data_IF_257650537524
#
_entry.id   IF_257650537524
#
_cell.length_a   1.000
_cell.length_b   1.000
_cell.length_c   1.000
_cell.angle_alpha   90.00
_cell.angle_beta   90.00
_cell.angle_gamma   90.00
#
_symmetry.space_group_name_H-M   'P 1'
#
loop_
_entity.id
_entity.type
_entity.pdbx_description
1 polymer ?
#
# COMPACT_ATOMS: atom_id res chain seq x y z
N UNK A 1 -24.01 27.05 0.87
CA UNK A 1 -23.23 26.40 -0.26
C UNK A 1 -22.30 25.27 -0.27
N UNK A 2 -22.95 23.83 -1.20
CA UNK A 2 -22.09 23.05 -0.76
C UNK A 2 -21.67 22.87 -1.84
N UNK A 3 -19.81 22.87 -1.93
CA UNK A 3 -19.23 22.52 -2.91
C UNK A 3 -19.11 21.03 -3.27
N UNK A 4 -19.36 20.91 -4.29
CA UNK A 4 -19.09 19.16 -4.46
C UNK A 4 -17.71 18.84 -4.83
N UNK A 5 -16.99 18.12 -4.53
CA UNK A 5 -15.49 17.85 -5.05
C UNK A 5 -15.71 16.42 -5.58
N UNK A 6 -15.71 16.12 -6.97
CA UNK A 6 -15.60 15.23 -8.18
C UNK A 6 -14.39 14.17 -7.29
N UNK A 7 -14.65 13.11 -7.02
CA UNK A 7 -13.07 11.84 -6.39
C UNK A 7 -13.05 11.42 -7.80
N UNK A 8 -11.34 11.68 -7.93
CA UNK A 8 -11.11 11.34 -9.50
C UNK A 8 -10.48 9.78 -9.23
N UNK A 9 -10.93 8.77 -10.01
CA UNK A 9 -10.96 7.66 -9.95
C UNK A 9 -9.86 7.66 -11.15
N UNK A 10 -8.55 7.34 -10.85
CA UNK A 10 -7.49 6.64 -11.73
C UNK A 10 -7.38 5.52 -11.86
N UNK A 11 -7.87 4.50 -13.00
CA UNK A 11 -7.41 3.38 -13.15
C UNK A 11 -6.31 3.85 -14.52
N UNK A 12 -5.15 3.24 -14.42
CA UNK A 12 -4.20 3.24 -15.07
C UNK A 12 -4.25 2.13 -15.67
N UNK A 13 -4.38 2.71 -17.15
CA UNK A 13 -4.72 2.08 -18.37
C UNK A 13 -2.92 1.83 -18.77
N UNK A 14 -3.05 0.60 -19.46
CA UNK A 14 -1.98 -0.24 -19.85
C UNK A 14 -1.90 -0.49 -21.72
N UNK A 15 -1.21 0.39 -22.36
CA UNK A 15 -1.40 0.32 -23.94
C UNK A 15 -1.53 -1.36 -24.74
N UNK A 16 -2.90 -1.19 -25.30
CA UNK A 16 -2.96 -1.93 -26.23
C UNK A 16 -1.94 -1.58 -27.76
N UNK A 17 -1.03 -2.08 -27.95
CA UNK A 17 -0.67 -1.20 -29.79
C UNK A 17 -0.40 -2.83 -30.38
N UNK A 18 -1.47 -2.53 -31.34
CA UNK A 18 -1.77 -3.72 -32.28
C UNK A 18 -1.00 -3.38 -33.64
N UNK A 19 -0.76 -4.83 -34.27
CA UNK A 19 -0.02 -4.74 -35.66
C UNK A 19 -0.49 -6.17 -36.17
N UNK A 20 -1.33 -6.36 -36.43
CA UNK A 20 -1.33 -7.76 -37.42
C UNK A 20 -0.41 -7.55 -38.75
N UNK A 21 -0.32 -8.42 -39.39
CA UNK A 21 -0.80 -9.74 -40.22
C UNK A 21 0.07 -10.95 -40.84
N UNK A 22 -0.63 -11.99 -41.25
CA UNK A 22 -0.32 -13.49 -41.26
C UNK A 22 0.28 -14.19 -42.15
N UNK A 23 1.00 -15.46 -42.41
CA UNK A 23 1.37 -16.37 -43.03
C UNK A 23 0.63 -18.08 -42.45
N UNK A 24 -0.06 -18.64 -43.11
CA UNK A 24 -0.62 -19.74 -43.27
C UNK A 24 0.67 -20.77 -43.13
N UNK A 25 0.38 -22.15 -43.27
CA UNK A 25 0.43 -23.75 -43.18
C UNK A 25 -0.35 -24.73 -42.43
N UNK A 26 -0.95 -25.41 -43.29
CA UNK A 26 -1.88 -26.46 -42.43
C UNK A 26 -1.35 -27.27 -41.42
N UNK A 27 -1.83 -28.46 -40.75
CA UNK A 27 -2.80 -29.29 -40.94
C UNK A 27 -3.56 -29.63 -39.76
N UNK A 28 -4.51 -30.46 -40.35
CA UNK A 28 -5.42 -31.36 -38.98
C UNK A 28 -5.29 -32.46 -38.75
N UNK A 29 -5.34 -32.77 -37.53
CA UNK A 29 -6.35 -33.40 -36.59
C UNK A 29 -6.62 -34.01 -35.40
N UNK A 30 -7.44 -34.44 -34.73
CA UNK A 30 -8.37 -33.90 -33.68
C UNK A 30 -8.07 -34.80 -32.27
N UNK A 31 -8.35 -33.85 -30.92
CA UNK A 31 -9.11 -34.69 -30.35
C UNK A 31 -9.45 -33.91 -28.90
N UNK A 32 -10.42 -33.38 -28.93
CA UNK A 32 -11.08 -32.35 -27.68
C UNK A 32 -10.54 -32.88 -25.95
N UNK A 33 -9.85 -31.76 -25.34
CA UNK A 33 -10.23 -32.08 -24.12
C UNK A 33 -10.54 -30.47 -23.33
N UNK A 34 -11.43 -30.46 -22.56
CA UNK A 34 -11.79 -28.63 -22.29
C UNK A 34 -11.20 -28.59 -20.56
N UNK A 35 -10.96 -26.95 -21.06
CA UNK A 35 -10.67 -26.58 -19.62
C UNK A 35 -8.85 -26.20 -19.31
N UNK A 36 -8.59 -24.98 -19.85
CA UNK A 36 -8.38 -24.29 -18.27
C UNK A 36 -7.69 -22.57 -19.08
N UNK A 37 -7.93 -21.76 -18.32
CA UNK A 37 -7.64 -20.73 -17.78
C UNK A 37 -5.98 -20.82 -17.49
N UNK A 38 -5.26 -19.51 -18.41
CA UNK A 38 -3.93 -18.91 -17.34
C UNK A 38 -2.73 -18.62 -18.17
N UNK A 39 -2.44 -17.15 -18.74
CA UNK A 39 -1.16 -16.65 -18.81
C UNK A 39 -1.28 -15.51 -18.05
N UNK A 40 -1.74 -15.34 -16.98
CA UNK A 40 -1.87 -14.01 -15.90
C UNK A 40 -0.86 -14.72 -14.48
N UNK A 41 -0.27 -15.74 -14.39
CA UNK A 41 0.19 -16.45 -13.85
C UNK A 41 1.75 -15.84 -13.14
N UNK A 42 1.81 -15.23 -11.83
CA UNK A 42 3.36 -14.36 -11.07
C UNK A 42 4.07 -13.82 -11.26
N UNK A 43 3.45 -12.40 -10.74
CA UNK A 43 3.86 -11.18 -10.83
C UNK A 43 3.78 -11.14 -8.87
N UNK A 44 2.32 -11.96 -8.11
CA UNK A 44 2.09 -11.79 -6.95
C UNK A 44 3.08 -12.48 -6.40
N UNK A 45 3.38 -13.99 -6.53
CA UNK A 45 4.02 -14.95 -5.87
C UNK A 45 5.21 -14.21 -5.11
N UNK A 46 5.88 -13.33 -5.91
CA UNK A 46 7.52 -12.77 -5.92
C UNK A 46 7.40 -11.51 -4.66
N UNK A 47 6.30 -11.03 -4.39
CA UNK A 47 6.40 -9.61 -3.59
C UNK A 47 5.80 -10.55 -2.43
N UNK A 48 4.87 -11.53 -2.28
CA UNK A 48 4.55 -12.22 -1.49
C UNK A 48 5.88 -13.44 -0.72
N UNK A 49 6.36 -13.86 -1.15
CA UNK A 49 7.51 -14.30 -0.46
C UNK A 49 8.72 -13.29 0.26
N UNK A 50 9.19 -12.09 -0.50
CA UNK A 50 9.75 -11.35 -0.56
C UNK A 50 9.16 -10.59 1.34
N UNK A 51 7.94 -10.62 1.26
CA UNK A 51 7.52 -9.63 2.68
C UNK A 51 7.62 -10.72 3.90
N UNK A 52 7.38 -12.24 3.41
CA UNK A 52 6.99 -13.48 4.51
C UNK A 52 8.82 -13.52 5.31
N UNK A 53 10.05 -13.65 4.20
CA UNK A 53 11.43 -13.78 4.37
C UNK A 53 11.82 -12.11 5.10
N UNK A 54 10.86 -10.88 4.88
CA UNK A 54 11.67 -9.71 5.44
C UNK A 54 11.24 -8.96 6.73
N UNK A 55 11.52 -10.08 7.43
CA UNK A 55 11.07 -9.31 9.10
C UNK A 55 12.67 -9.48 10.17
N UNK A 56 12.69 -10.78 9.79
CA UNK A 56 14.06 -11.06 10.47
C UNK A 56 15.03 -10.41 9.97
N UNK A 57 15.43 -10.79 8.15
CA UNK A 57 16.77 -9.17 8.10
C UNK A 57 16.78 -8.16 7.45
N UNK A 58 15.43 -7.61 7.56
CA UNK A 58 15.31 -6.19 7.70
C UNK A 58 15.66 -5.36 8.90
N UNK A 59 15.45 -6.04 10.31
CA UNK A 59 15.80 -5.09 11.24
C UNK A 59 17.23 -4.62 11.09
N UNK A 60 18.21 -5.99 10.45
CA UNK A 60 19.30 -5.55 10.76
C UNK A 60 20.37 -4.50 9.49
N UNK A 61 19.32 -4.55 8.46
CA UNK A 61 19.60 -3.99 6.95
C UNK A 61 20.34 -2.52 7.75
N UNK A 62 20.76 -2.05 7.36
CA UNK A 62 21.83 -0.57 7.41
C UNK A 62 20.89 0.40 6.76
N UNK A 63 20.34 0.08 5.83
CA UNK A 63 19.25 1.19 5.61
C UNK A 63 17.77 1.36 7.07
N UNK A 64 17.93 0.12 7.15
CA UNK A 64 16.38 0.26 8.20
C UNK A 64 17.26 0.73 9.84
N UNK A 65 18.51 0.46 9.80
CA UNK A 65 19.27 1.20 11.22
C UNK A 65 19.15 2.79 10.99
N UNK A 66 19.65 3.32 9.96
CA UNK A 66 19.74 4.42 9.70
C UNK A 66 18.34 5.57 9.90
N UNK A 67 17.12 4.61 9.14
CA UNK A 67 15.72 5.03 9.34
C UNK A 67 15.55 5.42 10.50
N UNK A 68 15.79 4.31 11.52
CA UNK A 68 15.18 4.40 13.04
C UNK A 68 16.11 5.59 13.54
N UNK A 69 17.53 5.65 12.95
CA UNK A 69 18.39 6.55 13.92
C UNK A 69 18.14 8.05 13.13
N UNK A 70 17.42 7.99 12.28
CA UNK A 70 16.99 9.36 11.67
C UNK A 70 15.42 9.79 12.74
N UNK A 71 14.67 8.91 12.95
CA UNK A 71 13.54 8.66 13.52
C UNK A 71 13.41 9.48 14.52
N UNK A 72 14.81 9.05 15.62
CA UNK A 72 15.18 9.13 16.71
C UNK A 72 16.15 10.53 16.60
N UNK A 73 16.72 11.24 16.44
CA UNK A 73 17.26 12.30 15.82
C UNK A 73 16.66 13.31 15.63
N UNK A 74 15.34 13.01 14.89
CA UNK A 74 14.38 13.93 14.62
C UNK A 74 13.20 14.37 15.52
N UNK A 75 13.25 13.66 16.92
CA UNK A 75 12.35 13.35 18.11
C UNK A 75 10.53 12.86 17.30
N UNK A 76 10.29 12.38 16.43
CA UNK A 76 9.26 12.40 15.88
C UNK A 76 8.72 11.56 17.05
N UNK A 77 8.70 10.32 17.97
CA UNK A 77 8.16 10.09 18.96
C UNK A 77 7.37 10.20 19.80
N UNK A 78 7.52 11.90 20.25
CA UNK A 78 7.15 13.04 21.19
C UNK A 78 6.46 14.01 20.09
N UNK A 79 6.62 13.79 18.25
CA UNK A 79 5.78 14.97 18.14
C UNK A 79 4.19 14.43 18.07
N UNK A 80 3.24 15.81 18.31
CA UNK A 80 2.01 15.47 18.34
C UNK A 80 1.68 15.59 16.77
N UNK A 81 0.29 14.81 16.41
CA UNK A 81 0.24 15.21 14.97
C UNK A 81 1.52 14.77 13.83
N UNK A 82 1.91 13.69 14.66
CA UNK A 82 2.75 13.33 13.73
C UNK A 82 3.24 13.87 11.83
N UNK A 83 2.14 13.41 11.08
CA UNK A 83 1.94 13.49 9.92
C UNK A 83 1.61 14.95 9.15
N UNK A 84 1.46 15.46 10.12
CA UNK A 84 1.36 17.02 9.53
C UNK A 84 2.67 17.53 9.73
N UNK A 85 3.71 16.95 10.64
CA UNK A 85 5.17 18.11 10.67
C UNK A 85 5.90 17.99 9.78
N UNK A 86 6.75 18.87 9.70
CA UNK A 86 7.74 19.35 8.67
C UNK A 86 8.62 18.04 9.19
N UNK A 87 9.02 18.12 10.29
CA UNK A 87 9.75 16.64 10.43
C UNK A 87 9.89 15.34 10.27
N UNK A 88 8.41 15.00 9.96
CA UNK A 88 7.75 13.80 9.71
C UNK A 88 8.51 13.67 7.99
N UNK A 89 8.32 14.98 7.35
CA UNK A 89 8.44 15.19 5.66
C UNK A 89 9.99 14.82 5.83
N UNK A 90 10.67 15.56 6.52
CA UNK A 90 11.99 15.70 6.66
C UNK A 90 12.79 14.06 6.52
N UNK A 91 12.08 13.46 7.34
CA UNK A 91 12.34 11.79 7.74
C UNK A 91 11.92 11.21 6.20
N UNK A 92 10.75 11.28 6.05
CA UNK A 92 10.21 10.77 5.17
C UNK A 92 11.41 10.46 3.75
N UNK A 93 11.27 11.49 3.73
CA UNK A 93 12.38 11.84 2.25
C UNK A 93 13.60 11.27 2.47
N UNK A 94 14.09 11.15 3.50
CA UNK A 94 15.52 10.53 4.09
C UNK A 94 15.61 9.52 3.74
N UNK A 95 14.03 8.28 4.48
CA UNK A 95 14.21 7.52 4.13
C UNK A 95 13.86 6.67 2.73
N UNK A 96 13.18 7.50 2.05
CA UNK A 96 13.11 7.34 0.14
C UNK A 96 14.38 7.27 -0.62
N UNK A 97 15.27 8.42 0.43
CA UNK A 97 16.36 8.46 -0.75
C UNK A 97 17.41 7.21 -0.26
N UNK A 98 17.27 7.01 0.58
CA UNK A 98 18.35 5.34 1.15
C UNK A 98 17.76 4.15 0.32
N UNK A 99 16.47 4.38 0.40
CA UNK A 99 16.14 2.83 -0.52
C UNK A 99 14.60 3.38 -0.64
N UNK A 100 14.54 3.59 -2.02
CA UNK A 100 13.09 4.20 -3.00
C UNK A 100 12.28 2.95 -3.41
N UNK A 101 12.59 1.60 -3.39
CA UNK A 101 12.04 0.84 -3.55
C UNK A 101 11.25 -0.11 -2.00
N UNK A 102 11.78 0.21 -1.00
CA UNK A 102 11.66 -0.17 -0.09
C UNK A 102 11.01 0.81 1.14
N UNK A 103 11.37 1.79 1.12
CA UNK A 103 10.50 3.14 1.78
C UNK A 103 9.51 2.69 2.36
N UNK A 104 8.34 2.52 1.85
CA UNK A 104 6.99 2.34 2.20
C UNK A 104 6.95 1.58 3.77
N UNK A 105 7.50 0.29 3.10
CA UNK A 105 7.74 -0.84 3.81
C UNK A 105 8.37 -0.65 5.69
N UNK A 106 9.78 0.45 4.88
CA UNK A 106 10.72 0.32 6.31
C UNK A 106 9.53 1.73 7.27
N UNK A 107 9.11 2.27 6.64
CA UNK A 107 8.46 3.79 7.03
C UNK A 107 7.39 3.06 7.86
N UNK A 108 6.49 2.19 7.62
CA UNK A 108 5.66 1.19 8.39
C UNK A 108 5.70 0.72 9.49
N UNK A 109 7.09 -0.33 9.68
CA UNK A 109 7.57 -0.63 10.43
C UNK A 109 7.77 0.11 11.88
N UNK A 110 8.37 0.87 11.59
CA UNK A 110 8.77 2.33 11.87
C UNK A 110 7.45 2.72 12.81
N UNK A 111 6.64 3.22 11.77
CA UNK A 111 5.62 3.99 12.56
C UNK A 111 4.51 2.67 13.47
N UNK A 112 4.64 1.41 12.88
CA UNK A 112 3.55 0.06 14.05
C UNK A 112 4.31 0.03 14.87
N UNK A 113 5.13 0.86 15.58
CA UNK A 113 6.28 0.93 16.96
C UNK A 113 5.28 1.57 17.90
N UNK A 114 4.27 2.59 17.51
CA UNK A 114 3.67 3.74 17.89
C UNK A 114 2.67 3.84 17.66
N UNK A 115 2.14 3.04 16.59
CA UNK A 115 0.60 3.19 15.91
C UNK A 115 -0.16 1.27 15.90
N UNK A 116 -0.93 1.03 16.49
CA UNK A 116 -2.05 -0.48 15.97
C UNK A 116 -2.17 0.19 14.45
N UNK A 117 -1.82 -1.33 14.09
CA UNK A 117 -2.19 -1.13 12.25
C UNK A 117 -3.35 -0.56 11.91
N UNK A 118 -4.75 -0.12 12.36
CA UNK A 118 -5.77 0.47 12.18
C UNK A 118 -5.34 1.50 12.39
N UNK A 119 -5.32 2.25 13.50
CA UNK A 119 -5.14 3.69 14.08
C UNK A 119 -4.06 4.27 12.56
N UNK A 120 -3.15 3.75 12.53
CA UNK A 120 -2.39 4.07 11.50
C UNK A 120 -3.09 4.25 10.38
N UNK A 121 -3.97 3.16 9.68
CA UNK A 121 -5.04 3.57 8.56
C UNK A 121 -5.53 4.75 8.45
N UNK A 122 -5.75 4.97 9.92
CA UNK A 122 -6.68 6.44 9.42
C UNK A 122 -6.44 7.60 9.37
N UNK A 123 -4.72 7.54 10.15
CA UNK A 123 -4.09 8.96 10.25
C UNK A 123 -3.21 8.77 8.84
N UNK A 124 -2.52 8.00 8.16
CA UNK A 124 -2.39 7.48 6.51
C UNK A 124 -3.62 8.26 5.47
N UNK A 125 -4.74 7.69 5.58
CA UNK A 125 -6.25 8.20 4.86
C UNK A 125 -6.40 9.95 5.20
N UNK A 126 -6.59 10.05 6.37
CA UNK A 126 -7.27 11.10 6.55
C UNK A 126 -5.27 12.16 5.94
N UNK A 127 -4.90 12.27 5.89
CA UNK A 127 -3.92 13.12 5.74
C UNK A 127 -3.60 13.89 4.20
N UNK A 128 -3.88 15.26 4.68
CA UNK A 128 -3.82 16.03 3.49
C UNK A 128 -2.90 16.50 2.74
N UNK A 129 -1.77 15.47 2.31
CA UNK A 129 -0.50 15.89 1.86
C UNK A 129 -0.74 16.67 0.84
N UNK A 130 0.74 17.23 0.91
CA UNK A 130 1.47 18.30 -0.39
C UNK A 130 1.70 17.23 -1.33
N UNK A 131 1.54 17.54 -2.46
CA UNK A 131 1.67 16.32 -3.59
C UNK A 131 2.90 15.76 -3.72
N UNK A 132 4.00 16.17 -2.85
CA UNK A 132 5.20 15.20 -2.79
C UNK A 132 4.87 14.02 -1.67
N UNK A 133 4.07 14.32 -0.41
CA UNK A 133 3.69 13.30 0.70
C UNK A 133 2.60 12.69 0.04
N UNK A 134 1.99 12.60 -0.51
CA UNK A 134 1.04 12.10 -1.49
C UNK A 134 1.78 10.41 -1.83
N UNK A 135 2.85 10.69 -2.59
CA UNK A 135 3.79 9.90 -3.05
C UNK A 135 4.02 8.87 -1.34
N UNK A 136 4.62 9.08 -0.57
CA UNK A 136 4.92 8.78 0.67
C UNK A 136 3.63 7.98 1.12
N UNK A 137 1.94 8.87 0.96
CA UNK A 137 1.14 8.15 1.57
C UNK A 137 0.69 6.58 1.04
N UNK A 138 1.01 6.74 0.02
CA UNK A 138 1.05 5.72 -1.43
C UNK A 138 1.54 4.85 -0.97
N UNK A 139 3.09 5.01 -0.83
CA UNK A 139 3.91 4.21 -0.17
C UNK A 139 3.52 3.20 1.16
N UNK A 140 3.02 3.66 2.02
CA UNK A 140 2.40 3.54 3.10
C UNK A 140 1.33 2.65 3.11
N UNK A 141 0.30 3.31 2.50
CA UNK A 141 -1.10 2.93 2.54
C UNK A 141 -0.82 1.20 1.85
N UNK A 142 0.24 1.34 0.60
CA UNK A 142 0.36 0.16 -0.30
C UNK A 142 0.84 -1.09 0.37
N UNK A 143 1.96 -0.74 1.48
CA UNK A 143 3.01 -1.39 2.29
C UNK A 143 1.59 -2.02 3.63
N UNK A 144 0.67 -1.34 3.94
CA UNK A 144 -0.15 -1.42 5.24
C UNK A 144 -1.29 -2.49 4.75
N UNK A 145 -1.97 -2.58 3.44
CA UNK A 145 -2.04 -3.23 2.49
C UNK A 145 -1.86 -4.66 2.64
N UNK A 146 -0.85 -4.49 1.62
CA UNK A 146 -0.13 -5.72 1.96
C UNK A 146 0.05 -6.11 2.35
N UNK A 147 0.64 -6.03 4.06
CA UNK A 147 0.65 -6.63 5.49
C UNK A 147 -0.73 -7.42 5.78
N UNK A 148 -2.12 -6.69 5.42
CA UNK A 148 -3.33 -6.93 5.41
C UNK A 148 -3.49 -8.34 5.24
N UNK A 149 -3.13 -8.19 3.65
CA UNK A 149 -3.57 -9.54 2.76
C UNK A 149 -2.59 -10.14 2.96
N UNK A 150 -1.42 -10.20 3.20
CA UNK A 150 -0.77 -11.16 3.83
C UNK A 150 -0.86 -11.95 4.60
N UNK A 151 -1.67 -11.31 6.00
CA UNK A 151 -2.29 -11.66 7.15
C UNK A 151 -3.99 -12.27 6.78
N UNK A 152 -4.40 -12.37 5.81
CA UNK A 152 -5.31 -13.12 5.48
C UNK A 152 -7.06 -12.13 5.87
N UNK A 153 -6.29 -10.96 6.28
CA UNK A 153 -7.55 -9.84 6.39
C UNK A 153 -8.22 -9.82 5.52
N UNK A 154 -9.66 -9.86 5.56
CA UNK A 154 -10.65 -9.70 4.70
C UNK A 154 -10.79 -8.70 5.22
N UNK A 155 -11.13 -7.39 4.01
CA UNK A 155 -12.30 -6.40 3.90
C UNK A 155 -13.53 -6.24 5.03
N UNK A 156 -14.29 -6.75 5.17
CA UNK A 156 -14.89 -7.29 6.34
C UNK A 156 -14.23 -7.50 7.37
N UNK A 157 -13.58 -7.83 7.75
CA UNK A 157 -12.55 -7.71 9.07
C UNK A 157 -12.00 -6.55 9.53
N UNK A 158 -10.97 -5.89 8.23
CA UNK A 158 -10.74 -4.61 8.64
C UNK A 158 -11.66 -3.39 8.90
N UNK A 159 -13.09 -3.05 8.42
CA UNK A 159 -14.38 -2.83 8.53
C UNK A 159 -14.51 -2.95 10.29
N UNK A 160 -15.02 -4.33 10.77
CA UNK A 160 -15.49 -4.73 11.88
C UNK A 160 -14.30 -4.22 12.94
N UNK A 161 -12.88 -3.92 12.41
CA UNK A 161 -11.81 -3.34 13.40
C UNK A 161 -12.27 -1.77 13.77
N UNK A 162 -12.31 -1.60 12.10
CA UNK A 162 -12.89 0.03 12.26
C UNK A 162 -13.74 0.82 13.22
N UNK A 163 -14.55 0.03 13.04
CA UNK A 163 -16.15 0.43 13.86
C UNK A 163 -16.06 0.13 15.42
N UNK A 164 -14.98 -0.63 15.72
CA UNK A 164 -13.89 -0.98 17.17
C UNK A 164 -13.51 0.56 18.00
N UNK A 165 -13.05 1.26 16.89
CA UNK A 165 -11.86 2.61 17.03
C UNK A 165 -12.62 3.30 17.41
N UNK A 166 -12.97 4.39 18.54
CA UNK A 166 -13.16 5.79 19.22
C UNK A 166 -13.55 6.55 18.18
N UNK A 167 -14.34 7.54 18.12
CA UNK A 167 -14.46 8.43 17.12
C UNK A 167 -15.17 8.14 15.71
N UNK A 168 -15.95 7.02 15.48
CA UNK A 168 -16.41 6.41 14.23
C UNK A 168 -17.20 6.90 13.80
N UNK A 169 -17.85 7.84 14.23
CA UNK A 169 -19.02 8.92 13.40
C UNK A 169 -18.17 10.41 12.81
N UNK A 170 -16.60 10.62 13.69
CA UNK A 170 -15.88 11.57 12.68
C UNK A 170 -15.25 11.16 11.55
N UNK A 171 -14.89 9.49 11.84
CA UNK A 171 -14.08 9.30 10.77
C UNK A 171 -14.93 7.95 9.77
N UNK A 172 -16.43 8.24 9.88
CA UNK A 172 -17.06 7.48 8.86
C UNK A 172 -17.10 7.29 7.64
N UNK A 173 -16.45 8.67 7.28
CA UNK A 173 -16.61 8.63 5.29
C UNK A 173 -15.07 8.15 5.21
N UNK A 174 -14.15 8.26 5.68
CA UNK A 174 -12.88 7.90 5.84
C UNK A 174 -12.53 6.29 5.76
N UNK A 175 -13.13 6.21 6.91
CA UNK A 175 -13.19 4.77 6.86
C UNK A 175 -13.88 3.75 5.94
N UNK A 176 -15.03 4.03 5.50
CA UNK A 176 -15.66 3.68 4.15
C UNK A 176 -15.09 3.97 2.58
N UNK A 177 -13.84 4.69 3.02
CA UNK A 177 -13.02 5.36 1.51
C UNK A 177 -11.90 4.56 1.99
N UNK A 178 -11.32 4.00 3.16
CA UNK A 178 -9.79 3.12 3.34
C UNK A 178 -10.87 1.70 3.25
N UNK A 179 -12.09 0.91 3.35
CA UNK A 179 -12.24 -0.49 3.35
C UNK A 179 -12.40 -0.40 1.89
N UNK A 180 -12.94 1.06 1.28
CA UNK A 180 -13.15 0.59 0.17
C UNK A 180 -11.93 0.75 -1.50
N UNK A 181 -11.37 1.30 -0.78
CA UNK A 181 -9.19 1.24 -1.20
C UNK A 181 -8.68 -0.39 -0.96
N UNK A 182 -9.10 -0.43 0.21
CA UNK A 182 -8.51 -1.79 0.64
C UNK A 182 -9.16 -3.58 0.01
N UNK A 183 -10.44 -2.89 -0.06
CA UNK A 183 -11.25 -4.14 -1.07
C UNK A 183 -10.90 -3.76 -2.31
N UNK A 184 -10.85 -3.14 -2.94
CA UNK A 184 -9.66 -2.98 -4.33
C UNK A 184 -8.40 -3.42 -4.51
N UNK A 185 -7.95 -3.02 -3.37
CA UNK A 185 -6.60 -4.03 -3.74
C UNK A 185 -6.35 -5.45 -2.96
N UNK A 186 -7.41 -5.61 -2.40
CA UNK A 186 -6.91 -7.05 -1.98
C UNK A 186 -7.73 -7.95 -2.65
N UNK A 187 -8.53 -7.21 -3.99
CA UNK A 187 -8.82 -8.53 -5.24
C UNK A 187 -7.85 -8.32 -6.29
N UNK A 188 -6.54 -7.43 -6.19
CA UNK A 188 -5.93 -7.93 -7.50
C UNK A 188 -4.58 -8.90 -6.98
#
# INVERSE_FOLDING_TARGET
MRAHYTILLFIAALLVSTSATPSRLLRTEETAKDEDVTDEERKTPKILERLKTWNADRKASPTFKQAISAFKDYELKEQKGLFGTTAFKVWAKKVKALDQENAGSIMLTILLRRYDDITLARLIGSSKFSEWLKSIATDLQGALFAKWKQAGMKPNTIEAQLLKKPNTQLWGENDKELVKAYTAFFNL
#
